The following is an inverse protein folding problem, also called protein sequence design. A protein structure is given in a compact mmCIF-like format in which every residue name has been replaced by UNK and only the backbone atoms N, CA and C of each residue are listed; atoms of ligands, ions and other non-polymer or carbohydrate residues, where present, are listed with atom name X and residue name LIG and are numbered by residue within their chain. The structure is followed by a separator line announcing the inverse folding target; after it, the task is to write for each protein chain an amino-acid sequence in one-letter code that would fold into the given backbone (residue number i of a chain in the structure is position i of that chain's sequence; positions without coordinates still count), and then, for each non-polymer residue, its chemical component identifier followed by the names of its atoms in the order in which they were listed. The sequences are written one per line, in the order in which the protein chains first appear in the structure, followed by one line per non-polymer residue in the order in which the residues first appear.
data_IF_636742401056
#
_entry.id   IF_636742401056
#
_cell.length_a   1.000
_cell.length_b   1.000
_cell.length_c   1.000
_cell.angle_alpha   90.00
_cell.angle_beta   90.00
_cell.angle_gamma   90.00
#
_symmetry.space_group_name_H-M   'P 1'
#
loop_
_entity.id
_entity.type
_entity.pdbx_description
1 polymer ?
#
# COMPACT_ATOMS: atom_id res chain seq x y z
N UNK A 1 6.81 -10.69 25.73
CA UNK A 1 7.40 -10.52 24.88
C UNK A 1 7.32 -11.67 23.64
N UNK A 2 5.88 -11.01 22.56
CA UNK A 2 5.93 -11.77 21.38
C UNK A 2 6.73 -11.63 20.52
N UNK A 3 8.22 -12.70 20.54
CA UNK A 3 8.90 -12.72 18.51
C UNK A 3 7.96 -12.44 17.54
N UNK A 4 8.03 -10.85 16.99
CA UNK A 4 7.32 -11.03 16.11
C UNK A 4 8.41 -11.25 15.25
N UNK A 5 7.99 -12.41 14.20
CA UNK A 5 8.92 -13.01 13.03
C UNK A 5 9.55 -11.51 12.21
N UNK A 6 10.75 -11.05 11.56
CA UNK A 6 10.68 -10.14 11.17
C UNK A 6 9.86 -10.74 9.86
N UNK A 7 8.90 -9.43 9.64
CA UNK A 7 7.97 -9.26 8.14
C UNK A 7 8.84 -9.48 7.11
N UNK A 8 8.11 -10.86 5.92
CA UNK A 8 8.65 -11.15 4.68
C UNK A 8 8.89 -9.80 4.13
N UNK A 9 10.35 -9.24 3.08
CA UNK A 9 10.28 -8.55 2.12
C UNK A 9 8.95 -9.21 1.33
N UNK A 10 7.84 -8.08 0.87
CA UNK A 10 6.94 -8.36 0.55
C UNK A 10 6.75 -8.74 -1.25
N UNK A 11 6.19 -9.81 -0.99
CA UNK A 11 5.93 -10.67 -2.47
C UNK A 11 6.43 -9.34 -3.54
N UNK A 12 6.83 -9.79 -4.93
CA UNK A 12 6.77 -9.17 -6.01
C UNK A 12 5.03 -9.03 -6.51
N UNK A 13 5.14 -7.61 -6.66
CA UNK A 13 4.09 -6.88 -6.93
C UNK A 13 2.93 -6.43 -5.76
N UNK A 14 3.46 -6.34 -4.93
CA UNK A 14 2.56 -5.98 -3.42
C UNK A 14 3.18 -4.35 -3.49
N UNK A 15 1.89 -3.41 -3.80
CA UNK A 15 2.49 -2.06 -3.78
C UNK A 15 2.61 -1.72 -1.74
N UNK A 16 3.63 -2.01 -1.22
CA UNK A 16 3.94 -1.13 0.23
C UNK A 16 4.23 0.00 0.05
N UNK A 17 3.60 1.07 0.62
CA UNK A 17 3.89 2.37 1.37
C UNK A 17 5.26 2.56 1.56
N UNK A 18 6.08 3.33 1.07
CA UNK A 18 7.44 3.76 1.73
C UNK A 18 7.16 4.33 3.64
N UNK A 19 7.97 3.64 4.31
CA UNK A 19 8.13 4.70 5.45
C UNK A 19 8.40 6.23 5.90
N UNK A 20 9.04 6.61 4.74
CA UNK A 20 9.28 8.01 4.55
C UNK A 20 7.80 8.64 3.98
N UNK A 21 6.95 8.36 3.25
CA UNK A 21 5.80 8.78 3.00
C UNK A 21 4.94 9.48 4.27
N UNK A 22 5.04 8.70 5.11
CA UNK A 22 4.28 9.11 6.69
C UNK A 22 5.34 10.51 7.44
N UNK A 23 6.22 10.22 6.94
CA UNK A 23 7.38 11.59 7.43
C UNK A 23 6.95 12.79 5.83
N UNK A 24 6.44 12.38 5.04
CA UNK A 24 6.40 13.61 3.82
C UNK A 24 5.07 15.06 4.86
N UNK A 25 5.53 15.96 4.12
CA UNK A 25 4.68 16.76 4.26
C UNK A 25 2.91 16.70 3.29
N UNK A 26 3.10 15.98 2.30
CA UNK A 26 1.97 15.49 2.13
C UNK A 26 0.80 14.84 3.12
N UNK A 27 1.52 13.33 3.98
CA UNK A 27 1.00 13.27 5.09
C UNK A 27 0.52 13.57 6.15
N UNK A 28 1.61 14.76 6.55
CA UNK A 28 1.79 15.48 7.74
C UNK A 28 0.79 16.48 8.07
N UNK A 29 0.94 17.51 6.88
CA UNK A 29 0.27 18.63 7.02
C UNK A 29 -1.33 17.98 6.81
N UNK A 30 -1.66 17.21 6.01
CA UNK A 30 -3.21 16.40 6.18
C UNK A 30 -3.33 15.79 7.49
N UNK A 31 -2.92 15.34 8.34
CA UNK A 31 -3.26 15.05 9.43
C UNK A 31 -3.11 15.77 10.71
N UNK A 32 -2.27 17.30 10.30
CA UNK A 32 -2.28 18.30 10.87
C UNK A 32 -3.72 19.24 10.84
N UNK A 33 -4.22 18.98 9.41
CA UNK A 33 -5.30 19.59 9.53
C UNK A 33 -6.61 18.60 10.36
N UNK A 34 -6.74 17.85 9.81
CA UNK A 34 -7.99 16.44 10.55
C UNK A 34 -7.63 17.00 12.03
N UNK A 35 -6.07 16.90 12.85
CA UNK A 35 -6.31 17.29 14.55
C UNK A 35 -6.22 18.66 14.40
N UNK A 36 -6.24 19.56 13.77
CA UNK A 36 -6.96 20.92 13.85
C UNK A 36 -8.32 21.00 13.72
N UNK A 37 -9.07 20.21 12.45
CA UNK A 37 -10.47 19.94 12.44
C UNK A 37 -11.36 19.52 13.66
N UNK A 38 -10.45 18.17 14.27
CA UNK A 38 -11.35 17.97 15.12
C UNK A 38 -11.21 18.74 16.84
N UNK A 39 -10.20 18.98 16.98
CA UNK A 39 -9.64 20.53 18.20
C UNK A 39 -10.79 21.36 17.86
N UNK A 40 -10.84 21.99 16.38
CA UNK A 40 -12.19 23.12 16.80
C UNK A 40 -13.55 22.15 16.87
N UNK A 41 -14.23 21.50 15.91
CA UNK A 41 -15.04 21.16 15.79
C UNK A 41 -15.65 20.56 17.55
N UNK A 42 -14.58 20.07 18.31
CA UNK A 42 -14.54 19.62 19.62
C UNK A 42 -14.96 21.07 20.66
N UNK A 43 -14.33 22.04 20.62
CA UNK A 43 -14.35 23.50 21.27
C UNK A 43 -15.96 23.95 20.47
N UNK A 44 -16.17 23.84 19.48
CA UNK A 44 -17.23 24.34 19.01
C UNK A 44 -18.35 24.01 20.00
N UNK A 45 -18.27 22.48 19.66
CA UNK A 45 -19.72 21.86 20.46
C UNK A 45 -19.85 21.85 21.69
N UNK A 46 -18.83 21.87 22.17
CA UNK A 46 -17.92 22.04 23.81
C UNK A 46 -18.90 23.48 24.85
N UNK A 47 -18.75 24.22 23.48
CA UNK A 47 -18.93 25.91 23.83
C UNK A 47 -20.28 25.76 23.96
N UNK A 48 -21.16 25.49 22.83
CA UNK A 48 -22.57 25.47 22.52
C UNK A 48 -23.60 24.55 23.70
N UNK A 49 -22.58 23.22 23.95
CA UNK A 49 -23.75 22.38 24.90
C UNK A 49 -23.35 22.48 26.19
N UNK A 50 -22.15 22.53 26.71
CA UNK A 50 -21.34 22.50 28.02
C UNK A 50 -21.84 21.30 28.49
N UNK A 51 -20.95 19.82 27.93
CA UNK A 51 -21.55 18.63 28.57
C UNK A 51 -20.95 18.50 29.88
N UNK A 52 -21.87 18.03 30.65
CA UNK A 52 -21.35 17.07 31.49
C UNK A 52 -20.49 15.96 31.57
N UNK A 53 -20.33 15.46 30.48
CA UNK A 53 -19.47 14.18 29.92
C UNK A 53 -18.66 14.53 28.91
N UNK A 54 -17.52 15.54 28.83
CA UNK A 54 -16.58 15.84 27.85
C UNK A 54 -16.01 15.25 27.15
N UNK A 55 -15.59 14.13 27.51
CA UNK A 55 -14.95 12.88 27.23
C UNK A 55 -15.71 12.23 26.23
N UNK A 56 -17.01 12.08 26.47
CA UNK A 56 -18.05 11.38 25.79
C UNK A 56 -18.32 11.83 24.44
N UNK A 57 -18.39 13.30 24.84
CA UNK A 57 -18.34 14.16 23.31
C UNK A 57 -17.16 13.88 22.39
N UNK A 58 -15.93 14.02 22.78
CA UNK A 58 -14.84 13.73 22.00
C UNK A 58 -14.87 12.17 21.39
N UNK A 59 -15.43 11.00 22.10
CA UNK A 59 -15.31 9.96 21.51
C UNK A 59 -16.53 10.03 20.30
N UNK A 60 -17.41 10.78 20.76
CA UNK A 60 -18.62 10.44 19.50
C UNK A 60 -17.83 11.49 18.59
N UNK A 61 -17.01 12.44 18.11
CA UNK A 61 -16.31 13.43 17.22
C UNK A 61 -15.35 12.80 16.72
N UNK A 62 -14.63 12.04 17.68
CA UNK A 62 -13.58 10.91 17.01
C UNK A 62 -14.15 9.78 16.31
N UNK A 63 -15.39 9.28 16.50
CA UNK A 63 -15.80 8.39 15.62
C UNK A 63 -16.39 8.61 14.27
N UNK A 64 -17.19 10.03 14.42
CA UNK A 64 -17.71 10.12 14.10
C UNK A 64 -17.20 11.39 12.30
N UNK A 65 -15.54 11.55 13.02
CA UNK A 65 -14.58 11.90 11.83
C UNK A 65 -13.53 10.67 11.47
N UNK A 66 -14.08 9.51 11.50
CA UNK A 66 -13.51 7.94 11.39
C UNK A 66 -11.94 7.97 12.08
N UNK A 67 -11.95 8.62 12.64
CA UNK A 67 -10.59 8.42 13.51
C UNK A 67 -9.98 7.03 14.03
N UNK A 68 -11.30 6.47 14.40
CA UNK A 68 -11.49 4.77 14.78
C UNK A 68 -10.74 3.91 13.70
N UNK A 69 -10.99 4.56 12.68
CA UNK A 69 -10.66 3.66 11.45
C UNK A 69 -8.94 3.33 11.11
N UNK A 70 -8.72 5.13 11.82
CA UNK A 70 -7.18 5.37 11.07
C UNK A 70 -5.97 4.29 11.74
N UNK A 71 -6.27 3.42 12.50
CA UNK A 71 -5.67 2.11 13.00
C UNK A 71 -5.34 0.86 11.48
N UNK A 72 -6.28 1.18 10.48
CA UNK A 72 -6.36 0.41 9.91
C UNK A 72 -5.74 0.77 8.12
N UNK A 73 -4.75 1.83 8.62
CA UNK A 73 -4.59 2.38 7.14
C UNK A 73 -3.41 1.94 6.88
N UNK A 74 -2.66 1.28 7.46
CA UNK A 74 -1.18 0.55 7.77
C UNK A 74 -1.04 -0.72 8.01
N UNK A 75 -1.17 -1.90 7.40
CA UNK A 75 -0.84 -3.20 7.83
C UNK A 75 0.34 -3.55 7.93
N UNK A 76 1.57 -3.25 7.13
CA UNK A 76 2.66 -3.80 7.02
C UNK A 76 3.22 -3.33 8.19
N UNK A 77 4.29 -4.48 8.92
CA UNK A 77 4.68 -3.51 10.13
C UNK A 77 5.91 -2.30 10.53
N UNK A 78 6.67 -2.63 9.65
CA UNK A 78 7.48 -1.12 9.31
C UNK A 78 6.84 -0.03 9.00
N UNK A 79 6.13 -0.36 7.69
CA UNK A 79 5.57 1.37 7.61
C UNK A 79 4.50 1.74 8.95
N UNK A 80 3.79 0.72 9.62
CA UNK A 80 3.02 0.83 10.69
C UNK A 80 3.82 1.47 12.01
N UNK A 81 4.78 0.66 11.91
CA UNK A 81 5.36 1.75 13.14
C UNK A 81 5.69 3.28 12.82
N UNK A 82 6.42 3.17 11.68
CA UNK A 82 6.85 4.67 11.48
C UNK A 82 5.18 5.80 11.45
N UNK A 83 4.30 5.33 10.76
CA UNK A 83 2.71 5.48 10.70
C UNK A 83 2.39 5.79 12.02
N UNK A 84 2.68 4.95 12.81
CA UNK A 84 1.81 5.22 14.43
C UNK A 84 2.48 6.39 15.00
N UNK A 85 4.06 6.11 14.98
CA UNK A 85 5.62 7.04 15.38
C UNK A 85 4.49 8.25 15.16
N UNK A 86 4.52 8.25 13.89
CA UNK A 86 4.57 10.32 13.32
C UNK A 86 3.04 10.40 14.40
N UNK A 87 2.01 9.56 13.62
CA UNK A 87 0.53 10.27 14.66
C UNK A 87 0.74 10.92 15.50
N UNK A 88 1.12 9.78 16.76
CA UNK A 88 1.55 9.94 17.98
C UNK A 88 2.16 11.54 18.40
N UNK A 89 3.52 11.49 17.43
CA UNK A 89 4.16 12.18 17.58
C UNK A 89 3.05 13.76 17.58
N UNK A 90 2.59 13.43 16.21
CA UNK A 90 1.65 15.52 15.74
C UNK A 90 0.36 15.37 17.04
N UNK A 91 -0.08 14.54 17.42
CA UNK A 91 -0.77 14.58 18.72
C UNK A 91 -0.27 15.51 19.86
N UNK A 92 1.44 14.87 20.04
CA UNK A 92 1.93 15.62 20.94
C UNK A 92 2.41 17.23 20.55
N UNK A 93 2.78 17.16 19.59
CA UNK A 93 3.19 18.30 18.77
C UNK A 93 1.92 19.53 19.59
N UNK A 94 0.65 19.22 19.84
CA UNK A 94 -0.36 19.91 19.98
C UNK A 94 -0.41 19.99 21.61
N UNK A 95 0.19 19.61 22.34
CA UNK A 95 0.11 19.24 24.08
C UNK A 95 0.92 20.70 24.14
N UNK A 96 2.06 20.89 23.86
CA UNK A 96 3.33 21.31 24.31
C UNK A 96 2.18 22.94 25.11
N UNK A 97 3.42 23.79 26.04
CA UNK A 97 3.02 24.71 26.63
C UNK A 97 2.47 26.02 24.92
N UNK A 98 3.19 26.43 24.39
CA UNK A 98 2.42 27.39 23.60
C UNK A 98 1.20 27.38 23.07
N UNK A 99 0.66 26.13 23.01
CA UNK A 99 -1.24 25.89 22.52
C UNK A 99 -1.74 26.07 23.44
N UNK A 100 -3.05 26.76 23.12
CA UNK A 100 -4.23 27.38 23.89
C UNK A 100 -4.48 26.37 24.60
N UNK A 101 -4.86 25.99 26.18
CA UNK A 101 -5.19 24.78 27.30
C UNK A 101 -6.20 24.10 27.25
N UNK A 102 -7.17 24.47 25.89
CA UNK A 102 -8.42 23.83 25.33
C UNK A 102 -8.09 22.78 24.39
N UNK A 103 -7.26 23.50 23.72
CA UNK A 103 -6.33 22.52 22.13
C UNK A 103 -5.43 21.02 22.98
N UNK A 104 -4.75 21.80 23.77
CA UNK A 104 -3.71 20.69 24.63
C UNK A 104 -4.77 19.63 25.41
N UNK A 105 -5.59 19.31 25.97
CA UNK A 105 -6.96 18.62 26.20
C UNK A 105 -7.29 18.02 25.06
N UNK A 106 -8.15 18.38 24.38
CA UNK A 106 -8.56 17.56 22.80
C UNK A 106 -7.09 16.86 22.20
N UNK A 107 -6.08 17.50 22.09
CA UNK A 107 -5.04 16.82 21.63
C UNK A 107 -4.94 15.62 23.05
N UNK A 108 -4.44 15.89 23.82
CA UNK A 108 -4.21 15.14 24.78
C UNK A 108 -5.35 13.68 24.57
N UNK A 109 -6.82 13.89 24.89
CA UNK A 109 -7.78 13.09 24.65
C UNK A 109 -7.80 12.33 23.09
N UNK A 110 -7.25 12.86 22.00
CA UNK A 110 -6.26 12.07 20.84
C UNK A 110 -5.31 11.15 20.63
N UNK A 111 -4.18 11.71 21.32
CA UNK A 111 -3.11 10.57 21.87
C UNK A 111 -3.42 9.84 23.11
N UNK A 112 -4.24 9.91 24.04
CA UNK A 112 -4.72 8.64 24.91
C UNK A 112 -5.63 7.70 24.07
N UNK A 113 -6.66 7.97 23.26
CA UNK A 113 -7.32 7.11 22.65
C UNK A 113 -6.77 6.53 21.57
N UNK A 114 -5.54 7.07 20.86
CA UNK A 114 -5.06 6.35 19.74
C UNK A 114 -4.50 5.40 20.20
N UNK A 115 -3.27 5.84 21.62
CA UNK A 115 -2.94 4.81 21.87
C UNK A 115 -3.18 3.49 22.22
N UNK A 116 -4.12 3.77 23.18
CA UNK A 116 -5.20 2.43 23.92
C UNK A 116 -5.95 1.73 22.95
N UNK A 117 -6.06 2.30 22.02
CA UNK A 117 -7.00 1.59 21.23
C UNK A 117 -6.49 0.71 19.87
N UNK A 118 -5.13 0.61 20.24
CA UNK A 118 -4.39 0.08 18.93
C UNK A 118 -4.98 -1.82 18.97
N UNK A 119 -4.86 -1.73 17.74
CA UNK A 119 -5.89 -3.75 17.83
C UNK A 119 -4.82 -4.31 18.27
N UNK A 120 -4.89 -5.33 19.02
CA UNK A 120 -4.17 -6.19 19.90
C UNK A 120 -4.81 -7.55 19.61
N UNK A 121 -3.71 -8.46 19.74
CA UNK A 121 -4.48 -10.29 19.83
C UNK A 121 -4.80 -10.00 18.12
N UNK A 122 -4.70 -9.69 17.12
CA UNK A 122 -4.74 -9.83 15.78
C UNK A 122 -4.30 -11.47 15.32
N UNK A 123 -4.90 -11.56 14.04
CA UNK A 123 -3.79 -12.79 13.40
C UNK A 123 -4.18 -12.63 12.22
N UNK A 124 -3.07 -12.41 11.18
CA UNK A 124 -1.66 -11.92 12.17
C UNK A 124 -1.52 -11.23 12.86
N UNK A 125 -0.51 -10.98 13.59
CA UNK A 125 -0.15 -10.08 14.76
C UNK A 125 -0.19 -8.59 13.93
N UNK A 126 -0.03 -7.70 14.24
CA UNK A 126 -0.04 -6.29 13.80
C UNK A 126 0.79 -5.59 14.83
N UNK A 127 2.01 -4.49 13.86
CA UNK A 127 2.80 -4.01 15.16
C UNK A 127 1.96 -3.36 16.17
N UNK A 128 2.65 -2.84 17.25
CA UNK A 128 1.68 -1.75 18.01
C UNK A 128 2.90 -1.38 19.20
N UNK A 129 2.62 0.44 18.74
CA UNK A 129 4.18 0.97 19.93
C UNK A 129 3.76 0.96 21.43
N UNK A 130 4.68 0.47 21.90
CA UNK A 130 4.20 0.29 23.20
C UNK A 130 5.11 1.47 23.93
N UNK A 131 5.97 2.55 23.65
CA UNK A 131 6.25 3.63 23.84
C UNK A 131 6.26 4.88 23.04
N UNK A 132 6.42 5.86 23.48
CA UNK A 132 5.91 7.27 22.82
C UNK A 132 7.25 8.04 23.03
N UNK A 133 8.13 8.02 22.76
CA UNK A 133 9.10 9.36 22.81
C UNK A 133 8.74 10.79 23.08
N UNK A 134 9.13 11.17 24.19
CA UNK A 134 9.38 12.87 24.73
C UNK A 134 9.80 13.17 25.35
N UNK A 135 10.64 14.65 24.35
CA UNK A 135 11.04 15.24 25.16
C UNK A 135 10.89 15.60 26.57
N UNK A 136 11.86 15.94 27.30
CA UNK A 136 11.93 16.19 28.64
C UNK A 136 11.00 17.37 29.16
N UNK A 137 11.21 18.51 28.53
CA UNK A 137 10.58 19.51 28.28
C UNK A 137 9.05 19.64 27.89
N UNK A 138 8.60 18.49 27.03
CA UNK A 138 7.32 18.49 26.55
C UNK A 138 6.64 17.54 27.80
N UNK A 139 7.56 17.18 27.99
CA UNK A 139 6.99 16.02 29.07
C UNK A 139 6.48 16.58 30.45
N UNK A 140 7.52 17.78 31.05
CA UNK A 140 7.00 18.73 31.76
C UNK A 140 5.98 19.41 31.40
N UNK A 141 5.86 20.25 30.84
CA UNK A 141 4.70 20.75 30.04
C UNK A 141 3.33 19.83 30.11
N UNK A 142 3.41 18.48 29.91
CA UNK A 142 1.99 17.98 29.97
C UNK A 142 1.89 17.35 30.91
N UNK A 143 2.88 17.21 32.55
CA UNK A 143 2.97 17.00 33.63
C UNK A 143 1.84 18.43 33.99
N UNK A 144 2.40 19.08 33.44
CA UNK A 144 1.84 20.69 34.35
C UNK A 144 0.54 21.14 33.73
N UNK A 145 -0.03 20.29 32.39
CA UNK A 145 -1.04 20.76 31.79
C UNK A 145 -2.65 20.89 32.82
N UNK A 146 -2.89 19.83 33.93
CA UNK A 146 -4.04 20.43 34.90
C UNK A 146 -3.77 21.41 35.82
N UNK A 147 -2.52 22.07 35.80
CA UNK A 147 -2.65 23.37 36.28
C UNK A 147 -2.93 24.23 35.69
N UNK A 148 -2.68 24.36 34.13
CA UNK A 148 -3.51 25.00 33.44
C UNK A 148 -4.53 25.41 32.84
N UNK A 149 -5.77 24.48 33.73
CA UNK A 149 -7.13 24.66 33.40
C UNK A 149 -8.06 25.51 34.35
N UNK A 150 -7.01 26.45 34.64
CA UNK A 150 -7.74 26.99 36.24
C UNK A 150 -8.89 27.97 35.56
N UNK A 151 -9.15 28.28 34.25
CA UNK A 151 -10.59 28.89 33.50
C UNK A 151 -11.83 28.26 34.16
N UNK A 152 -12.84 29.24 34.46
CA UNK A 152 -13.80 28.39 34.67
C UNK A 152 -14.63 27.46 33.71
N UNK A 153 -14.49 27.98 32.94
CA UNK A 153 -15.21 26.96 31.47
C UNK A 153 -14.18 25.84 31.39
N UNK A 154 -13.03 25.95 31.80
CA UNK A 154 -12.42 24.10 31.33
C UNK A 154 -12.12 23.25 32.35
N UNK A 155 -12.49 23.52 33.63
CA UNK A 155 -12.85 22.96 35.07
C UNK A 155 -13.69 21.65 34.84
N UNK A 156 -14.48 21.60 34.15
CA UNK A 156 -15.23 20.06 33.50
C UNK A 156 -14.18 19.19 33.02
N UNK A 157 -13.49 19.69 32.12
CA UNK A 157 -11.91 19.25 31.51
C UNK A 157 -11.40 18.47 32.63
N UNK A 158 -10.84 18.67 33.70
CA UNK A 158 -9.98 18.54 34.52
C UNK A 158 -9.70 17.17 35.26
N UNK A 159 -11.01 16.81 35.38
CA UNK A 159 -11.36 15.32 36.29
C UNK A 159 -10.76 14.41 34.62
N UNK A 160 -11.18 14.54 33.81
CA UNK A 160 -10.60 13.79 32.48
C UNK A 160 -9.13 13.73 32.33
N UNK A 161 -8.73 14.96 32.63
CA UNK A 161 -7.54 15.19 31.84
C UNK A 161 -6.12 14.68 32.81
N UNK A 162 -6.63 14.80 34.49
CA UNK A 162 -6.47 14.23 35.54
C UNK A 162 -6.30 12.91 35.12
N UNK A 163 -7.19 11.93 35.05
CA UNK A 163 -7.48 11.18 34.80
C UNK A 163 -6.73 10.23 33.85
N UNK A 164 -6.43 10.78 32.80
CA UNK A 164 -5.49 10.28 31.55
C UNK A 164 -4.14 10.59 32.00
N UNK A 165 -3.70 11.55 32.13
CA UNK A 165 -2.58 12.07 33.01
C UNK A 165 -1.73 10.80 33.82
N UNK A 166 -2.69 10.43 34.70
CA UNK A 166 -2.48 9.36 35.87
C UNK A 166 -2.10 8.31 35.38
N UNK A 167 -2.85 7.32 34.18
CA UNK A 167 -3.04 6.13 33.45
C UNK A 167 -1.89 6.55 32.66
N UNK A 168 -1.08 6.83 31.58
CA UNK A 168 -0.68 7.36 31.21
C UNK A 168 0.93 7.69 31.77
N UNK A 169 1.03 7.74 33.14
CA UNK A 169 2.48 7.74 33.87
C UNK A 169 2.30 6.51 34.35
N UNK A 170 1.20 5.87 34.98
CA UNK A 170 0.98 4.51 35.61
C UNK A 170 1.62 3.60 34.90
N UNK A 171 1.38 3.60 33.66
CA UNK A 171 1.65 2.81 32.27
C UNK A 171 2.72 2.77 31.37
N UNK A 172 3.49 3.65 32.03
CA UNK A 172 4.98 4.09 31.95
C UNK A 172 5.13 4.74 30.40
N UNK A 173 4.15 4.87 29.56
CA UNK A 173 3.66 5.15 28.13
C UNK A 173 4.66 6.09 27.73
N UNK A 174 5.52 7.05 28.29
CA UNK A 174 6.63 7.60 27.87
C UNK A 174 7.95 7.65 27.57
N UNK A 175 8.25 7.06 26.72
CA UNK A 175 10.38 7.06 27.05
C UNK A 175 10.77 8.88 26.61
N UNK A 176 11.41 9.03 27.78
CA UNK A 176 11.87 9.89 27.68
C UNK A 176 13.05 10.42 27.09
N UNK A 177 13.26 11.60 26.34
CA UNK A 177 14.54 12.06 25.55
C UNK A 177 14.95 13.29 25.97
N UNK A 178 16.02 13.42 25.50
CA UNK A 178 16.80 14.81 25.86
C UNK A 178 15.80 16.18 25.78
N UNK A 179 16.13 17.24 25.77
CA UNK A 179 15.57 18.12 25.63
C UNK A 179 15.33 18.84 23.98
N UNK A 180 14.46 18.99 23.61
CA UNK A 180 13.40 19.01 22.26
C UNK A 180 14.65 20.27 21.25
N UNK A 181 15.45 20.86 21.93
CA UNK A 181 16.38 21.92 21.60
C UNK A 181 17.24 21.22 20.79
N UNK A 182 17.85 20.02 21.35
CA UNK A 182 18.77 19.16 20.99
C UNK A 182 18.12 17.96 19.50
N UNK A 183 17.29 18.13 19.34
CA UNK A 183 16.51 17.49 18.38
C UNK A 183 16.63 16.02 18.14
N UNK A 184 16.12 14.93 19.66
CA UNK A 184 16.08 14.08 19.65
C UNK A 184 15.27 12.99 19.04
N UNK A 185 14.42 13.85 18.46
CA UNK A 185 13.86 12.71 17.39
C UNK A 185 13.93 12.42 16.39
N UNK A 186 13.58 11.30 15.67
CA UNK A 186 14.10 11.06 14.44
C UNK A 186 12.81 10.91 13.71
N UNK A 187 12.62 11.47 12.28
CA UNK A 187 13.92 12.93 11.92
C UNK A 187 13.06 14.18 13.28
N UNK A 188 14.07 14.93 13.01
CA UNK A 188 14.43 15.85 13.71
C UNK A 188 13.11 16.62 13.77
N UNK A 189 13.04 17.07 12.64
CA UNK A 189 11.31 18.01 12.32
C UNK A 189 11.16 17.15 11.45
N UNK A 190 9.49 17.20 11.49
CA UNK A 190 8.28 16.96 10.91
C UNK A 190 7.25 17.81 9.85
N UNK A 191 7.29 17.83 8.68
CA UNK A 191 7.93 16.71 8.05
C UNK A 191 9.03 17.14 7.46
N UNK A 192 9.59 15.74 7.17
CA UNK A 192 11.48 15.50 6.55
C UNK A 192 11.25 15.80 5.32
N UNK A 193 10.17 15.60 4.57
CA UNK A 193 10.19 16.09 2.98
C UNK A 193 9.17 17.30 2.54
N UNK A 194 9.46 18.50 2.02
CA UNK A 194 8.54 18.90 1.69
C UNK A 194 8.25 18.35 -0.07
N UNK A 195 7.05 18.03 0.12
CA UNK A 195 6.81 18.24 -1.53
C UNK A 195 6.20 19.74 -1.83
N UNK A 196 6.59 20.14 -3.18
CA UNK A 196 6.36 21.08 -3.68
C UNK A 196 5.43 20.95 -5.06
N UNK A 197 4.36 21.07 -5.12
CA UNK A 197 3.48 20.90 -6.35
C UNK A 197 4.15 20.92 -7.46
N UNK A 198 4.45 20.43 -9.04
CA UNK A 198 5.41 21.03 -9.74
C UNK A 198 4.66 22.39 -10.36
N UNK A 199 3.27 22.59 -10.29
CA UNK A 199 2.72 23.92 -10.67
C UNK A 199 3.25 24.56 -10.15
N UNK A 200 2.95 24.85 -8.65
CA UNK A 200 4.10 26.11 -7.84
C UNK A 200 4.96 26.50 -8.12
N UNK A 201 6.20 25.55 -8.86
CA UNK A 201 7.36 25.53 -9.10
C UNK A 201 7.16 26.51 -9.88
N UNK A 202 7.62 28.22 -10.09
CA UNK A 202 7.55 29.15 -10.72
C UNK A 202 8.81 28.09 -11.65
N UNK A 203 9.04 28.75 -13.24
CA UNK A 203 10.36 27.91 -13.89
C UNK A 203 11.98 28.55 -13.79
N UNK A 204 12.19 28.01 -12.29
CA UNK A 204 13.60 27.92 -11.89
C UNK A 204 14.50 28.48 -13.54
N UNK A 205 14.38 29.77 -14.16
CA UNK A 205 15.59 30.19 -15.41
C UNK A 205 15.12 29.24 -16.34
N UNK A 206 14.65 29.84 -17.47
CA UNK A 206 14.58 28.97 -18.78
C UNK A 206 15.85 28.89 -19.28
N UNK A 207 17.05 29.63 -18.67
CA UNK A 207 18.21 29.56 -19.76
C UNK A 207 19.33 28.65 -18.65
N UNK A 208 18.74 27.90 -17.60
CA UNK A 208 19.62 26.68 -17.19
C UNK A 208 19.78 25.68 -17.85
N UNK A 209 21.22 25.72 -18.11
CA UNK A 209 21.45 24.52 -19.16
C UNK A 209 21.26 23.08 -18.90
N UNK A 210 20.59 22.27 -19.23
CA UNK A 210 20.08 21.33 -19.28
C UNK A 210 21.36 20.08 -19.48
N UNK A 211 21.38 19.04 -18.14
CA UNK A 211 22.49 18.18 -18.73
C UNK A 211 21.73 16.94 -19.59
N UNK A 212 22.67 16.65 -20.59
CA UNK A 212 22.78 15.58 -21.45
C UNK A 212 22.90 14.87 -21.18
N UNK A 213 22.01 13.59 -21.74
CA UNK A 213 21.03 12.62 -21.34
C UNK A 213 20.13 12.00 -20.16
N UNK A 214 19.91 12.40 -19.24
CA UNK A 214 18.74 12.00 -18.60
C UNK A 214 17.56 12.36 -19.01
N UNK A 215 16.82 11.55 -19.40
CA UNK A 215 15.60 11.72 -19.94
C UNK A 215 14.88 12.76 -18.71
N UNK A 216 14.19 14.16 -19.29
CA UNK A 216 13.65 14.78 -18.34
C UNK A 216 12.20 14.40 -17.94
N UNK A 217 12.31 15.17 -16.45
CA UNK A 217 10.62 14.38 -16.04
C UNK A 217 9.73 14.62 -16.73
N UNK A 218 10.05 16.25 -17.72
CA UNK A 218 9.11 16.23 -18.70
C UNK A 218 8.74 15.17 -19.94
N UNK A 219 9.57 14.38 -20.30
CA UNK A 219 10.29 13.13 -21.50
C UNK A 219 9.76 12.36 -20.21
N UNK A 220 9.82 11.59 -19.08
CA UNK A 220 9.30 10.95 -18.63
C UNK A 220 7.65 10.44 -18.57
N UNK A 221 6.95 12.11 -17.98
CA UNK A 221 5.56 12.53 -18.17
C UNK A 221 5.06 12.19 -19.19
N UNK A 222 5.27 12.72 -20.54
CA UNK A 222 5.19 12.22 -21.55
C UNK A 222 5.24 11.37 -21.85
N UNK A 223 6.56 10.23 -21.39
CA UNK A 223 5.65 8.64 -21.82
C UNK A 223 4.90 8.26 -21.14
N UNK A 224 4.84 8.34 -20.04
CA UNK A 224 3.90 7.88 -19.05
C UNK A 224 2.72 8.01 -19.86
N UNK A 225 2.07 9.81 -19.91
CA UNK A 225 0.92 9.84 -20.88
C UNK A 225 0.94 8.90 -22.11
N UNK A 226 1.91 8.60 -23.04
CA UNK A 226 1.48 8.20 -24.18
C UNK A 226 1.37 6.34 -23.74
N UNK A 227 2.10 5.98 -22.48
CA UNK A 227 2.03 4.77 -22.09
C UNK A 227 0.18 4.43 -21.73
N UNK A 228 -0.84 5.71 -21.17
CA UNK A 228 -1.73 5.12 -20.88
C UNK A 228 -2.73 5.41 -21.97
N UNK A 229 -2.45 6.97 -22.77
CA UNK A 229 -2.71 6.55 -24.44
C UNK A 229 -3.29 5.30 -24.60
N UNK A 230 -1.64 4.65 -25.02
CA UNK A 230 -1.67 3.44 -25.62
C UNK A 230 -2.58 2.23 -24.91
N UNK A 231 -2.65 2.37 -23.69
CA UNK A 231 -2.97 1.34 -22.63
C UNK A 231 -4.56 1.50 -22.79
N UNK A 232 -5.04 2.92 -22.96
CA UNK A 232 -6.59 2.63 -23.39
C UNK A 232 -7.04 2.45 -25.03
N UNK A 233 -6.06 2.59 -25.46
CA UNK A 233 -6.50 2.20 -26.98
C UNK A 233 -6.60 0.83 -27.34
N UNK A 234 -5.16 -0.26 -26.58
CA UNK A 234 -5.28 -0.94 -26.23
C UNK A 234 -6.65 -1.88 -25.32
N UNK A 235 -7.18 -1.46 -24.76
CA UNK A 235 -8.44 -1.65 -23.79
C UNK A 235 -9.86 -1.60 -25.04
N UNK A 236 -9.84 -0.46 -25.80
CA UNK A 236 -10.70 -0.29 -27.28
C UNK A 236 -10.51 -1.27 -27.68
N UNK A 237 -9.45 -1.68 -28.39
CA UNK A 237 -9.20 -2.84 -29.07
C UNK A 237 -9.76 -3.86 -29.26
N UNK A 238 -9.45 -4.44 -27.61
CA UNK A 238 -9.74 -5.32 -27.11
C UNK A 238 -11.03 -6.19 -26.17
N UNK A 239 -11.88 -4.96 -26.26
CA UNK A 239 -13.70 -4.31 -25.70
C UNK A 239 -14.22 -4.51 -26.94
N UNK A 240 -13.70 -5.21 -28.21
CA UNK A 240 -14.43 -5.32 -29.83
C UNK A 240 -14.86 -6.86 -29.20
N UNK A 241 -16.48 -6.81 -29.34
CA UNK A 241 -16.96 -8.02 -29.11
C UNK A 241 -16.99 -8.81 -30.55
N UNK A 242 -16.35 -10.08 -30.39
CA UNK A 242 -15.99 -10.51 -31.52
C UNK A 242 -17.10 -10.63 -32.47
N UNK A 243 -16.63 -10.31 -33.68
CA UNK A 243 -18.39 -10.81 -35.10
C UNK A 243 -19.22 -11.52 -34.74
N UNK A 244 -20.25 -11.95 -34.32
CA UNK A 244 -20.83 -13.09 -34.43
C UNK A 244 -21.26 -13.15 -35.97
N UNK A 245 -20.87 -14.23 -36.30
CA UNK A 245 -21.52 -14.91 -37.39
C UNK A 245 -22.81 -15.53 -37.51
N UNK A 246 -23.63 -14.71 -37.27
CA UNK A 246 -24.90 -14.93 -37.47
C UNK A 246 -26.16 -14.12 -38.47
N UNK A 247 -26.17 -14.25 -39.38
CA UNK A 247 -27.26 -14.03 -39.76
C UNK A 247 -28.54 -14.06 -39.36
N UNK A 248 -29.39 -13.41 -38.60
CA UNK A 248 -30.60 -12.94 -38.66
C UNK A 248 -31.09 -11.88 -38.23
N UNK A 249 -32.30 -11.57 -39.15
CA UNK A 249 -32.65 -9.72 -39.02
C UNK A 249 -34.21 -9.11 -37.71
N UNK A 250 -34.28 -8.43 -37.64
CA UNK A 250 -35.27 -7.73 -36.26
C UNK A 250 -34.87 -8.19 -34.80
N UNK A 251 -34.56 -7.26 -34.13
CA UNK A 251 -35.17 -6.05 -33.63
C UNK A 251 -35.01 -5.01 -32.55
N UNK A 252 -34.61 -3.46 -33.02
CA UNK A 252 -34.29 -2.90 -31.47
C UNK A 252 -34.80 -3.18 -30.15
N UNK A 253 -34.37 -3.22 -29.11
CA UNK A 253 -34.21 -2.68 -27.56
C UNK A 253 -32.96 -2.50 -26.62
N UNK A 254 -33.15 -1.16 -26.42
CA UNK A 254 -32.45 -0.55 -25.72
C UNK A 254 -31.81 -1.54 -24.54
N UNK A 255 -30.52 -2.26 -24.06
CA UNK A 255 -30.45 -2.78 -22.98
C UNK A 255 -28.75 -2.18 -22.92
N UNK A 256 -28.69 -1.33 -21.27
CA UNK A 256 -27.50 -0.61 -21.09
C UNK A 256 -26.54 -1.84 -21.09
N UNK A 257 -24.99 -2.07 -21.70
CA UNK A 257 -23.80 -2.77 -21.46
C UNK A 257 -23.60 -2.80 -19.66
N UNK A 258 -23.44 -4.08 -19.46
CA UNK A 258 -22.92 -3.66 -17.92
C UNK A 258 -21.58 -3.62 -18.13
N UNK A 259 -20.58 -2.63 -17.60
CA UNK A 259 -19.24 -2.57 -17.86
C UNK A 259 -18.39 -3.29 -16.50
N UNK A 260 -18.66 -4.94 -16.45
CA UNK A 260 -17.99 -5.21 -15.56
C UNK A 260 -17.89 -6.89 -15.87
N UNK A 261 -17.20 -7.31 -17.01
CA UNK A 261 -17.03 -8.67 -16.89
C UNK A 261 -16.14 -9.18 -15.77
N UNK A 262 -16.90 -10.09 -14.90
CA UNK A 262 -15.79 -10.80 -13.98
C UNK A 262 -14.79 -11.69 -14.37
N UNK A 263 -13.60 -10.94 -14.02
CA UNK A 263 -12.18 -11.82 -14.58
C UNK A 263 -12.40 -12.93 -14.28
N UNK A 264 -13.02 -14.16 -13.34
CA UNK A 264 -13.30 -15.11 -13.20
C UNK A 264 -13.57 -15.63 -14.47
N UNK A 265 -14.71 -15.18 -15.41
CA UNK A 265 -15.05 -15.43 -16.99
C UNK A 265 -14.39 -15.95 -17.90
N UNK A 266 -13.48 -14.62 -17.74
CA UNK A 266 -12.69 -14.63 -18.71
C UNK A 266 -11.36 -15.45 -18.44
N UNK A 267 -10.90 -15.75 -17.75
CA UNK A 267 -10.22 -17.01 -17.08
C UNK A 267 -10.64 -18.72 -17.68
N UNK A 268 -11.67 -18.84 -17.38
CA UNK A 268 -12.58 -20.00 -17.97
C UNK A 268 -12.57 -19.70 -19.41
N UNK A 269 -13.38 -18.84 -20.27
CA UNK A 269 -12.97 -18.74 -21.47
C UNK A 269 -11.31 -18.92 -22.16
N UNK A 270 -10.75 -18.42 -21.74
CA UNK A 270 -8.93 -18.22 -22.03
C UNK A 270 -8.68 -19.92 -21.82
N UNK A 271 -8.77 -20.78 -20.73
CA UNK A 271 -8.42 -21.76 -20.83
C UNK A 271 -9.14 -22.74 -21.79
N UNK A 272 -10.45 -22.74 -21.57
CA UNK A 272 -11.19 -23.30 -23.03
C UNK A 272 -10.67 -23.35 -24.34
N UNK A 273 -10.65 -22.09 -24.82
CA UNK A 273 -10.15 -21.59 -25.85
C UNK A 273 -8.74 -22.13 -26.10
N UNK A 274 -7.61 -22.06 -25.02
CA UNK A 274 -6.53 -22.84 -25.01
C UNK A 274 -6.34 -24.20 -24.97
N UNK A 275 -7.24 -24.69 -24.62
CA UNK A 275 -7.45 -26.47 -24.58
C UNK A 275 -7.91 -26.62 -25.79
N UNK A 276 -9.01 -25.89 -26.44
CA UNK A 276 -9.66 -26.28 -27.95
C UNK A 276 -7.96 -26.11 -29.15
N UNK A 277 -7.44 -25.27 -28.97
CA UNK A 277 -5.88 -24.72 -29.55
C UNK A 277 -5.31 -25.79 -29.73
N UNK A 278 -5.24 -26.21 -28.22
CA UNK A 278 -3.99 -27.31 -27.88
C UNK A 278 -4.29 -28.72 -28.89
N UNK A 279 -5.40 -29.07 -28.54
CA UNK A 279 -6.23 -30.27 -29.30
C UNK A 279 -6.22 -30.37 -30.43
N UNK A 280 -5.96 -28.86 -31.16
CA UNK A 280 -6.46 -28.94 -32.34
C UNK A 280 -5.30 -29.42 -33.17
N UNK A 281 -4.10 -28.90 -32.10
CA UNK A 281 -2.52 -29.24 -32.80
C UNK A 281 -2.36 -31.08 -32.42
N UNK A 282 -3.54 -31.28 -31.38
CA UNK A 282 -2.84 -32.78 -31.18
C UNK A 282 -3.66 -33.76 -32.13
N UNK A 283 -5.11 -33.19 -32.90
CA UNK A 283 -5.61 -34.16 -33.60
C UNK A 283 -4.95 -34.81 -34.68
N UNK A 284 -4.31 -36.07 -34.56
CA UNK A 284 -3.90 -36.78 -36.18
C UNK A 284 -4.79 -36.79 -37.30
N UNK A 285 -4.68 -35.49 -38.35
CA UNK A 285 -5.38 -35.35 -39.30
C UNK A 285 -4.82 -36.35 -40.33
N UNK A 286 -5.39 -37.22 -40.95
CA UNK A 286 -5.20 -38.11 -41.55
C UNK A 286 -4.18 -37.94 -42.59
N UNK A 287 -3.65 -36.57 -43.24
CA UNK A 287 -3.09 -36.07 -43.66
C UNK A 287 -1.66 -35.65 -42.88
N UNK A 288 -0.60 -37.17 -43.45
CA UNK A 288 0.65 -36.65 -42.63
C UNK A 288 1.37 -35.84 -42.67
N UNK A 289 1.30 -34.84 -43.48
CA UNK A 289 2.69 -33.70 -42.98
C UNK A 289 1.91 -32.58 -42.39
N UNK A 290 0.98 -32.18 -42.13
CA UNK A 290 0.30 -30.69 -41.56
C UNK A 290 0.65 -31.08 -39.47
N UNK A 291 0.50 -32.44 -39.50
CA UNK A 291 0.28 -32.55 -38.22
C UNK A 291 1.81 -32.67 -37.45
N UNK A 292 2.71 -32.82 -38.50
CA UNK A 292 4.28 -32.87 -38.53
C UNK A 292 5.04 -32.06 -38.01
N UNK A 293 4.40 -30.91 -38.96
CA UNK A 293 4.88 -29.84 -38.78
C UNK A 293 4.14 -28.86 -37.60
N UNK A 294 3.22 -28.75 -37.22
CA UNK A 294 2.42 -28.11 -36.36
C UNK A 294 3.70 -28.50 -34.72
N UNK A 295 3.10 -29.87 -34.15
CA UNK A 295 4.14 -30.27 -33.38
C UNK A 295 5.91 -29.70 -33.50
N UNK A 296 6.21 -29.54 -34.41
CA UNK A 296 7.79 -29.15 -34.78
C UNK A 296 7.51 -27.74 -34.68
N UNK A 297 6.67 -27.04 -34.52
CA UNK A 297 6.71 -25.58 -34.41
C UNK A 297 6.07 -25.29 -32.42
N UNK A 298 5.77 -25.97 -32.14
CA UNK A 298 5.62 -26.18 -30.92
C UNK A 298 7.05 -26.57 -29.87
N UNK A 299 7.33 -27.21 -30.36
CA UNK A 299 9.23 -27.46 -29.88
C UNK A 299 10.15 -26.65 -30.02
N UNK A 300 9.73 -25.91 -31.05
CA UNK A 300 10.55 -24.57 -31.61
C UNK A 300 10.46 -23.56 -30.72
N UNK A 301 9.03 -23.53 -30.43
CA UNK A 301 8.79 -22.34 -29.46
C UNK A 301 8.94 -22.72 -28.20
N UNK A 302 8.99 -23.95 -27.58
CA UNK A 302 9.00 -23.92 -26.34
C UNK A 302 11.00 -23.96 -25.79
N UNK A 303 11.57 -24.62 -27.03
CA UNK A 303 13.15 -24.38 -26.93
C UNK A 303 13.58 -22.70 -26.83
N UNK A 304 12.86 -22.00 -27.92
CA UNK A 304 13.19 -21.14 -27.72
C UNK A 304 12.61 -20.00 -26.50
N UNK A 305 11.89 -20.22 -25.89
CA UNK A 305 11.34 -19.60 -24.64
C UNK A 305 12.79 -20.12 -23.23
N UNK A 306 12.61 -21.35 -23.78
CA UNK A 306 13.92 -22.08 -22.16
C UNK A 306 15.32 -21.15 -23.32
N UNK A 307 15.71 -21.41 -23.99
CA UNK A 307 16.75 -20.62 -24.72
C UNK A 307 17.46 -18.98 -23.90
N UNK A 308 15.88 -17.75 -24.42
CA UNK A 308 15.68 -16.94 -23.91
C UNK A 308 15.79 -16.98 -22.27
N UNK A 309 14.87 -17.78 -21.47
CA UNK A 309 15.17 -17.50 -19.95
C UNK A 309 16.43 -17.89 -19.52
N UNK A 310 16.80 -18.85 -20.32
CA UNK A 310 18.98 -19.51 -19.66
C UNK A 310 19.88 -17.85 -19.71
N UNK A 311 19.65 -17.15 -21.28
CA UNK A 311 20.30 -16.14 -21.22
C UNK A 311 19.91 -15.06 -20.23
N UNK A 312 18.49 -14.65 -19.84
CA UNK A 312 18.09 -13.39 -19.06
C UNK A 312 18.41 -13.69 -17.77
N UNK A 313 18.77 -15.13 -17.36
CA UNK A 313 19.35 -15.99 -15.98
C UNK A 313 20.98 -15.79 -16.01
N UNK A 314 21.58 -15.61 -17.04
CA UNK A 314 23.33 -15.81 -17.33
C UNK A 314 23.58 -14.20 -16.90
N UNK A 315 22.21 -13.16 -17.33
CA UNK A 315 22.88 -11.50 -16.89
C UNK A 315 22.29 -11.18 -15.73
N UNK A 316 21.44 -11.64 -15.13
CA UNK A 316 21.14 -11.44 -13.46
C UNK A 316 21.64 -12.02 -12.77
N UNK A 317 23.18 -13.28 -13.19
CA UNK A 317 23.58 -13.72 -12.00
C UNK A 317 24.75 -13.06 -12.00
N UNK A 318 25.11 -12.42 -13.04
CA UNK A 318 26.51 -11.40 -12.87
C UNK A 318 26.38 -10.51 -11.65
N UNK A 319 24.84 -9.89 -11.37
CA UNK A 319 24.17 -8.67 -10.40
C UNK A 319 23.97 -9.52 -9.31
N UNK A 320 23.93 -10.73 -8.63
CA UNK A 320 23.52 -11.24 -7.52
C UNK A 320 24.46 -12.29 -6.79
N UNK A 321 25.62 -11.97 -6.61
CA UNK A 321 26.77 -12.51 -5.80
C UNK A 321 27.04 -13.01 -4.20
N UNK A 322 25.13 -12.28 -3.98
CA UNK A 322 25.39 -12.40 -2.43
C UNK A 322 23.96 -13.05 -2.00
N UNK A 323 22.83 -13.58 -2.66
CA UNK A 323 22.11 -14.74 -1.96
C UNK A 323 22.25 -15.31 -2.48
N UNK A 324 22.69 -16.27 -1.30
CA UNK A 324 23.14 -18.12 -1.14
C UNK A 324 21.40 -18.77 -0.48
N UNK A 325 21.30 -19.20 -1.45
CA UNK A 325 19.86 -20.17 -0.60
C UNK A 325 18.27 -20.59 -1.45
N UNK A 326 18.11 -20.37 -2.69
CA UNK A 326 17.39 -21.05 -3.27
C UNK A 326 18.16 -21.16 -4.74
N UNK A 327 17.88 -22.22 -5.06
CA UNK A 327 17.89 -22.69 -6.72
C UNK A 327 17.03 -21.73 -7.43
N UNK A 328 17.09 -21.27 -8.90
CA UNK A 328 16.59 -20.47 -9.39
C UNK A 328 15.31 -21.66 -10.07
N UNK A 329 14.02 -21.76 -9.62
CA UNK A 329 13.03 -22.88 -9.62
C UNK A 329 12.47 -22.35 -10.87
N UNK A 330 12.54 -21.10 -11.51
CA UNK A 330 11.92 -21.02 -12.83
C UNK A 330 12.57 -21.77 -14.15
N UNK A 331 13.83 -21.71 -13.62
CA UNK A 331 14.40 -22.00 -15.50
C UNK A 331 14.25 -23.74 -15.19
N UNK A 332 14.78 -24.48 -14.12
CA UNK A 332 14.85 -25.79 -13.76
C UNK A 332 13.00 -26.43 -14.62
N UNK A 333 12.14 -25.40 -14.17
CA UNK A 333 10.68 -25.59 -14.20
C UNK A 333 10.08 -25.48 -15.85
N UNK A 334 10.22 -24.70 -15.98
CA UNK A 334 10.59 -24.28 -17.81
C UNK A 334 11.04 -25.71 -18.33
N UNK A 335 12.45 -26.11 -18.23
CA UNK A 335 13.20 -26.95 -19.19
C UNK A 335 12.66 -28.48 -18.59
N UNK A 336 11.88 -28.70 -17.50
CA UNK A 336 11.58 -30.10 -17.16
C UNK A 336 10.10 -29.77 -17.93
N UNK A 337 9.14 -28.99 -18.06
CA UNK A 337 7.97 -28.71 -18.69
C UNK A 337 8.49 -28.88 -20.44
N UNK A 338 9.85 -28.31 -20.93
CA UNK A 338 9.79 -28.79 -21.98
C UNK A 338 10.09 -29.95 -22.49
N UNK A 339 10.92 -30.86 -21.28
CA UNK A 339 11.21 -32.01 -21.52
C UNK A 339 9.84 -33.09 -21.46
N UNK A 340 9.08 -32.64 -20.66
CA UNK A 340 7.84 -33.93 -20.78
C UNK A 340 6.63 -33.35 -21.94
N UNK A 341 7.02 -32.65 -22.94
CA UNK A 341 6.54 -32.34 -24.49
C UNK A 341 6.66 -33.09 -25.07
N UNK A 342 5.48 -34.39 -25.46
CA UNK A 342 5.21 -35.27 -26.10
C UNK A 342 5.36 -36.86 -25.44
N UNK A 343 5.81 -36.42 -24.02
CA UNK A 343 6.07 -37.40 -23.66
C UNK A 343 4.49 -37.88 -22.87
N UNK A 344 4.35 -39.42 -23.15
CA UNK A 344 2.69 -39.80 -22.98
C UNK A 344 2.50 -40.23 -21.36
N UNK A 345 1.70 -39.78 -20.37
CA UNK A 345 1.32 -39.90 -19.17
C UNK A 345 2.10 -38.71 -18.06
N UNK A 346 2.52 -37.75 -18.93
CA UNK A 346 3.17 -36.94 -17.85
C UNK A 346 1.64 -35.73 -18.38
N UNK A 347 2.03 -34.37 -17.19
CA UNK A 347 1.22 -33.70 -17.38
C UNK A 347 1.30 -32.21 -18.00
N UNK A 348 2.40 -32.45 -18.92
CA UNK A 348 3.38 -31.37 -19.71
C UNK A 348 3.35 -32.01 -21.42
N UNK A 349 2.53 -33.30 -21.34
CA UNK A 349 2.09 -33.25 -22.84
C UNK A 349 1.65 -33.11 -23.97
N UNK A 350 0.88 -32.06 -23.38
CA UNK A 350 0.62 -30.92 -24.78
C UNK A 350 0.38 -29.89 -24.12
N UNK A 351 1.31 -29.23 -25.26
CA UNK A 351 1.80 -27.85 -24.98
C UNK A 351 3.31 -26.98 -23.90
N UNK A 352 4.10 -28.09 -23.40
CA UNK A 352 5.08 -28.06 -22.70
C UNK A 352 5.34 -26.59 -21.55
N UNK A 353 6.21 -25.73 -22.41
CA UNK A 353 6.10 -24.15 -21.38
C UNK A 353 5.02 -23.60 -21.27
N UNK A 354 4.10 -24.12 -22.48
CA UNK A 354 2.86 -22.94 -22.13
C UNK A 354 1.49 -23.64 -21.36
N UNK A 355 1.87 -24.26 -20.51
CA UNK A 355 1.33 -25.04 -19.41
C UNK A 355 1.29 -24.52 -18.20
N UNK A 356 2.94 -23.49 -18.08
CA UNK A 356 3.38 -23.52 -16.65
C UNK A 356 2.69 -21.98 -16.55
N UNK A 357 1.54 -21.40 -17.93
CA UNK A 357 1.29 -20.03 -17.69
C UNK A 357 -0.18 -20.02 -16.48
N UNK A 358 -0.31 -20.61 -16.55
CA UNK A 358 -2.03 -21.02 -15.63
C UNK A 358 -2.27 -21.40 -13.94
N UNK A 359 -0.53 -21.38 -13.45
CA UNK A 359 -0.36 -20.86 -12.03
C UNK A 359 0.51 -22.01 -11.99
N UNK A 360 1.79 -21.30 -11.16
CA UNK A 360 2.97 -21.90 -10.49
C UNK A 360 3.65 -23.26 -10.48
N UNK A 361 2.61 -24.15 -11.36
CA UNK A 361 2.71 -25.66 -11.59
C UNK A 361 2.40 -26.38 -10.01
N UNK A 362 1.58 -25.87 -9.65
CA UNK A 362 1.19 -26.54 -8.39
C UNK A 362 -0.17 -26.76 -8.97
N UNK A 363 -0.24 -28.16 -9.09
CA UNK A 363 -1.64 -29.39 -9.59
C UNK A 363 -2.78 -28.80 -8.14
N UNK A 364 -3.49 -28.07 -8.96
CA UNK A 364 -4.57 -28.06 -8.49
C UNK A 364 -5.36 -29.32 -8.15
N UNK A 365 -5.12 -30.17 -7.04
CA UNK A 365 -6.03 -31.17 -7.07
C UNK A 365 -7.13 -30.59 -5.94
#
# INVERSE_FOLDING_TARGET
MSVVAPAPSGGRGEVILQPNYFTSSIFVSAVRDDIATLIHTYYEQYANSQPTEPFSLFKSLWSAQGWKWMHFMVLDDRTRETFLNVVLRLFLERVVEIEAPANRVVALFGLYTFFYTQPKGTAPPLYSVTHIPIPSDQFACFKALPNALNASHLQPLLPSVSYIKSVLLKDHVFFITPHSDLGPLNPRNIPREIFVDEKSILPLDPNAPKKKGRPTKRDKAKKARLALDNLDKWLEATSAPLPTLSGAPSSPTSEEIPVHHPLASSLKLYQTEKSRILDSLDTPSSSSTLSLHAGMTVEKANQFVLDRLKAAEGLFALDTFLAKGDEPAGVARVERAVRELGVAKTSGRSGGALNLLEGAGKSQT
#
